data_IF_900563933687
#
_entry.id   IF_900563933687
#
_cell.length_a   1.000
_cell.length_b   1.000
_cell.length_c   1.000
_cell.angle_alpha   90.00
_cell.angle_beta   90.00
_cell.angle_gamma   90.00
#
_symmetry.space_group_name_H-M   'P 1'
#
loop_
_entity.id
_entity.type
_entity.pdbx_description
1 polymer ?
#
# COMPACT_ATOMS: atom_id res chain seq x y z
N UNK A 1 -23.10 -12.13 -21.59
CA UNK A 1 -22.08 -11.27 -21.51
C UNK A 1 -23.20 -9.73 -22.34
N UNK A 2 -23.98 -10.07 -23.02
CA UNK A 2 -25.06 -9.00 -23.60
C UNK A 2 -25.85 -8.29 -22.46
N UNK A 3 -26.09 -9.22 -21.77
CA UNK A 3 -26.82 -8.68 -20.81
C UNK A 3 -25.68 -8.08 -19.58
N UNK A 4 -24.77 -8.22 -18.99
CA UNK A 4 -24.02 -7.50 -18.02
C UNK A 4 -23.48 -5.79 -18.76
N UNK A 5 -23.09 -6.23 -20.08
CA UNK A 5 -22.94 -4.50 -20.37
C UNK A 5 -24.41 -3.54 -20.25
N UNK A 6 -25.15 -3.91 -20.76
CA UNK A 6 -26.81 -3.52 -20.62
C UNK A 6 -27.08 -3.02 -19.21
N UNK A 7 -26.90 -4.03 -18.64
CA UNK A 7 -27.13 -3.91 -16.79
C UNK A 7 -26.07 -2.90 -16.18
N UNK A 8 -25.00 -2.79 -16.21
CA UNK A 8 -23.89 -1.85 -15.79
C UNK A 8 -24.22 -0.39 -16.58
N UNK A 9 -24.10 -0.16 -17.74
CA UNK A 9 -24.04 0.90 -18.53
C UNK A 9 -25.41 1.24 -18.45
N UNK A 10 -26.08 0.63 -18.06
CA UNK A 10 -27.82 0.98 -18.61
C UNK A 10 -28.38 1.88 -17.35
N UNK A 11 -27.38 2.15 -15.63
CA UNK A 11 -27.53 2.63 -14.79
C UNK A 11 -27.50 3.90 -14.87
N UNK A 12 -26.02 4.62 -16.00
CA UNK A 12 -26.12 5.77 -16.30
C UNK A 12 -25.18 6.02 -17.51
N UNK A 13 -25.89 5.47 -18.90
CA UNK A 13 -24.70 5.62 -20.08
C UNK A 13 -23.48 6.88 -20.09
N UNK A 14 -23.95 8.08 -18.96
CA UNK A 14 -23.18 9.27 -19.75
C UNK A 14 -21.88 9.08 -18.93
N UNK A 15 -21.53 8.35 -17.37
CA UNK A 15 -20.46 8.19 -16.60
C UNK A 15 -19.64 7.40 -17.39
N UNK A 16 -18.03 7.37 -17.36
CA UNK A 16 -17.37 6.77 -18.06
C UNK A 16 -16.58 6.10 -16.46
N UNK A 17 -17.04 5.97 -15.79
CA UNK A 17 -16.57 5.33 -14.35
C UNK A 17 -16.83 3.99 -14.59
N UNK A 18 -18.91 4.32 -15.05
CA UNK A 18 -18.98 2.48 -15.52
C UNK A 18 -18.44 1.67 -17.01
N UNK A 19 -18.43 2.54 -17.90
CA UNK A 19 -17.19 2.11 -18.60
C UNK A 19 -16.01 1.06 -18.55
N UNK A 20 -15.14 2.31 -17.54
CA UNK A 20 -14.40 1.99 -17.30
C UNK A 20 -14.44 0.47 -15.83
N UNK A 21 -15.10 0.44 -15.08
CA UNK A 21 -15.60 -0.42 -14.75
C UNK A 21 -15.97 -2.16 -15.55
N UNK A 22 -17.18 -1.64 -16.41
CA UNK A 22 -17.09 -2.56 -17.40
C UNK A 22 -16.07 -3.40 -17.84
N UNK A 23 -15.57 -2.58 -18.46
CA UNK A 23 -13.83 -3.30 -19.35
C UNK A 23 -12.72 -3.65 -17.76
N UNK A 24 -12.84 -3.36 -17.01
CA UNK A 24 -11.90 -3.84 -16.12
C UNK A 24 -12.42 -4.91 -15.56
N UNK A 25 -13.23 -5.18 -15.10
CA UNK A 25 -13.87 -6.27 -14.60
C UNK A 25 -13.99 -7.76 -15.59
N UNK A 26 -13.69 -7.70 -16.99
CA UNK A 26 -13.19 -8.47 -17.67
C UNK A 26 -12.11 -8.64 -18.57
N UNK A 27 -10.81 -7.90 -17.22
CA UNK A 27 -9.82 -8.26 -17.57
C UNK A 27 -9.20 -9.37 -16.78
N UNK A 28 -8.33 -10.13 -17.18
CA UNK A 28 -7.69 -11.36 -16.46
C UNK A 28 -7.00 -10.95 -14.92
N UNK A 29 -6.48 -9.53 -14.85
CA UNK A 29 -6.24 -9.06 -13.83
C UNK A 29 -6.84 -8.04 -12.97
N UNK A 30 -8.46 -8.11 -13.21
CA UNK A 30 -9.70 -7.41 -12.74
C UNK A 30 -9.59 -7.10 -11.18
N UNK A 31 -8.70 -8.30 -10.46
CA UNK A 31 -8.68 -8.25 -9.10
C UNK A 31 -7.99 -6.62 -8.51
N UNK A 32 -6.80 -6.66 -9.53
CA UNK A 32 -5.81 -5.23 -8.97
C UNK A 32 -4.56 -5.44 -8.03
N UNK A 33 -4.68 -4.47 -6.85
CA UNK A 33 -3.80 -4.38 -5.91
C UNK A 33 -4.21 -5.48 -5.29
N UNK A 34 -3.55 -6.80 -5.00
CA UNK A 34 -3.74 -7.80 -3.34
C UNK A 34 -2.71 -7.86 -3.36
N UNK A 35 -2.18 -7.89 -1.91
CA UNK A 35 -0.92 -8.33 -1.27
C UNK A 35 -0.22 -9.04 -0.12
N UNK A 36 -1.15 -9.03 0.48
CA UNK A 36 -1.44 -9.56 1.69
C UNK A 36 -2.34 -10.81 2.22
N UNK A 37 -1.98 -11.44 2.67
CA UNK A 37 -2.54 -12.16 2.93
C UNK A 37 -3.84 -12.37 4.24
N UNK A 38 -5.20 -12.77 4.38
CA UNK A 38 -6.34 -12.31 5.39
C UNK A 38 -5.91 -12.27 6.69
N UNK A 39 -5.92 -11.26 7.37
CA UNK A 39 -5.43 -11.55 8.75
C UNK A 39 -5.57 -10.01 9.59
N UNK A 40 -6.10 -10.28 10.64
CA UNK A 40 -6.49 -9.03 11.46
C UNK A 40 -5.37 -8.88 12.47
N UNK A 41 -4.77 -7.69 12.26
CA UNK A 41 -3.41 -7.66 13.13
C UNK A 41 -3.77 -6.20 13.90
N UNK A 42 -2.98 -6.07 15.24
CA UNK A 42 -2.47 -4.46 15.41
C UNK A 42 -1.15 -4.01 15.31
N UNK A 43 -0.58 -3.17 15.71
CA UNK A 43 0.92 -2.82 15.35
C UNK A 43 1.17 -3.49 16.80
N UNK A 44 0.76 -3.94 17.85
CA UNK A 44 0.98 -4.65 19.10
C UNK A 44 1.05 -6.20 18.78
N UNK A 45 0.13 -6.72 18.13
CA UNK A 45 0.09 -7.92 17.95
C UNK A 45 1.44 -7.94 16.84
N UNK A 46 1.95 -7.56 15.88
CA UNK A 46 3.03 -7.43 15.64
C UNK A 46 3.93 -7.12 16.29
N UNK A 47 4.09 -6.55 17.06
CA UNK A 47 5.71 -6.77 17.98
C UNK A 47 5.16 -7.63 18.86
N UNK A 48 4.66 -8.54 19.53
CA UNK A 48 4.42 -9.55 20.29
C UNK A 48 4.70 -10.62 19.50
N UNK A 49 4.72 -10.62 18.35
CA UNK A 49 5.26 -12.15 17.54
C UNK A 49 6.56 -11.90 17.22
N UNK A 50 7.03 -10.78 16.78
CA UNK A 50 8.52 -10.15 16.68
C UNK A 50 9.10 -10.24 17.76
N UNK A 51 9.02 -10.01 19.32
CA UNK A 51 9.57 -10.07 20.17
C UNK A 51 10.28 -11.32 20.95
N UNK A 52 8.79 -12.16 20.59
CA UNK A 52 9.55 -13.70 20.93
C UNK A 52 10.49 -14.97 19.63
N UNK A 53 10.74 -13.87 18.39
CA UNK A 53 11.55 -14.57 17.63
C UNK A 53 13.28 -13.98 18.02
N UNK A 54 13.86 -15.66 17.47
CA UNK A 54 15.45 -15.54 18.26
C UNK A 54 15.98 -14.16 17.23
N UNK A 55 16.59 -13.71 18.13
CA UNK A 55 17.86 -12.30 17.18
C UNK A 55 18.85 -13.12 16.84
N UNK A 56 19.10 -13.75 17.36
CA UNK A 56 20.27 -14.23 16.43
C UNK A 56 20.42 -15.61 16.07
N UNK A 57 19.90 -16.26 15.89
CA UNK A 57 19.58 -17.58 15.09
C UNK A 57 18.16 -17.69 14.56
N UNK A 58 18.54 -19.19 13.34
CA UNK A 58 17.18 -19.61 13.13
C UNK A 58 16.48 -20.46 13.75
N UNK A 59 14.63 -20.39 13.66
CA UNK A 59 14.10 -20.63 14.25
C UNK A 59 13.34 -21.63 13.39
N UNK A 60 13.38 -22.89 13.85
CA UNK A 60 12.72 -23.90 12.75
C UNK A 60 11.20 -24.11 13.28
N UNK A 61 10.80 -24.26 12.21
CA UNK A 61 9.22 -24.46 12.70
C UNK A 61 8.52 -25.56 12.00
N UNK A 62 6.97 -25.82 12.43
CA UNK A 62 6.80 -27.31 11.89
C UNK A 62 6.52 -27.31 9.89
N UNK A 63 6.50 -28.18 9.44
CA UNK A 63 6.41 -28.39 8.06
C UNK A 63 4.69 -28.91 7.67
N UNK A 64 4.09 -28.97 6.74
CA UNK A 64 2.81 -28.97 6.28
C UNK A 64 1.76 -28.38 6.99
N UNK A 65 0.90 -29.69 6.80
CA UNK A 65 -0.60 -28.96 7.44
C UNK A 65 -0.78 -29.68 8.52
N UNK A 66 -1.40 -29.39 9.65
CA UNK A 66 -1.09 -29.90 10.96
C UNK A 66 -2.81 -30.29 11.31
N UNK A 67 -2.65 -31.62 11.33
CA UNK A 67 -3.94 -31.78 11.73
C UNK A 67 -4.28 -32.65 12.93
N UNK A 68 -5.31 -33.17 13.89
CA UNK A 68 -5.36 -33.83 15.34
C UNK A 68 -4.50 -34.88 15.36
N UNK A 69 -3.77 -35.74 14.53
CA UNK A 69 -3.00 -36.79 14.66
C UNK A 69 -1.81 -36.32 14.22
N UNK A 70 -0.94 -34.83 14.44
CA UNK A 70 0.23 -34.63 14.73
C UNK A 70 1.30 -34.82 15.82
N UNK A 71 2.51 -34.75 15.64
CA UNK A 71 3.10 -35.41 16.73
C UNK A 71 3.90 -34.31 16.37
N UNK A 72 4.57 -33.11 16.96
CA UNK A 72 5.57 -32.51 17.42
C UNK A 72 6.82 -32.89 17.34
N UNK A 73 7.99 -32.72 16.72
CA UNK A 73 9.24 -33.42 17.01
C UNK A 73 10.02 -33.13 18.27
N UNK A 74 10.97 -33.25 18.75
CA UNK A 74 11.73 -32.74 19.96
C UNK A 74 12.45 -31.48 18.74
N UNK A 75 13.15 -31.69 17.61
CA UNK A 75 12.95 -30.56 16.95
C UNK A 75 12.80 -29.32 16.91
N UNK A 76 11.29 -29.39 17.22
CA UNK A 76 10.57 -28.49 16.81
C UNK A 76 10.01 -28.17 18.18
N UNK A 77 10.34 -27.78 19.43
CA UNK A 77 10.10 -27.81 20.66
C UNK A 77 10.07 -26.33 21.02
N UNK A 78 11.44 -25.88 20.55
CA UNK A 78 11.50 -24.33 20.48
C UNK A 78 10.29 -23.54 19.71
N UNK A 79 10.21 -23.86 18.50
CA UNK A 79 8.85 -23.49 18.31
C UNK A 79 7.31 -23.38 18.67
N UNK A 80 7.44 -24.94 19.31
CA UNK A 80 6.14 -24.95 20.51
C UNK A 80 6.18 -23.74 21.64
N UNK A 81 7.44 -23.58 22.09
CA UNK A 81 7.83 -22.61 23.06
C UNK A 81 7.40 -21.32 22.88
N UNK A 82 8.26 -21.12 21.43
CA UNK A 82 7.88 -19.87 20.98
C UNK A 82 6.60 -19.47 20.71
N UNK A 83 5.70 -20.69 20.36
CA UNK A 83 4.16 -19.94 20.20
C UNK A 83 3.47 -19.85 21.61
N UNK A 84 3.62 -21.07 22.52
CA UNK A 84 3.35 -20.73 23.80
C UNK A 84 3.30 -19.22 24.39
N UNK A 85 4.56 -18.44 24.29
CA UNK A 85 5.17 -17.60 24.91
C UNK A 85 3.98 -16.08 23.88
N UNK A 86 4.33 -16.50 22.56
CA UNK A 86 3.45 -15.43 21.84
C UNK A 86 2.01 -15.65 22.46
N UNK A 87 0.78 -16.81 22.33
CA UNK A 87 -0.14 -16.84 22.75
C UNK A 87 -0.48 -16.36 23.85
N UNK A 88 0.61 -16.56 24.93
CA UNK A 88 0.75 -15.81 26.29
C UNK A 88 0.40 -14.66 26.34
N UNK A 89 0.83 -13.76 25.51
CA UNK A 89 0.91 -11.96 25.28
C UNK A 89 -0.03 -11.84 24.43
N UNK A 90 -0.23 -12.42 23.53
CA UNK A 90 -1.83 -12.36 22.37
C UNK A 90 -2.96 -12.14 23.50
N UNK A 91 -3.07 -13.08 24.46
CA UNK A 91 -4.16 -13.31 25.52
C UNK A 91 -4.60 -11.53 25.71
N UNK A 92 -3.31 -10.93 26.33
CA UNK A 92 -3.62 -9.81 26.74
C UNK A 92 -4.42 -8.89 26.27
N UNK A 93 -4.55 -8.70 24.45
CA UNK A 93 -4.81 -7.91 23.94
C UNK A 93 -6.42 -9.08 23.14
N UNK A 94 -6.67 -10.14 24.26
CA UNK A 94 -7.63 -10.85 23.64
C UNK A 94 -7.97 -11.63 22.06
N UNK A 95 -6.50 -11.74 21.82
CA UNK A 95 -6.06 -12.74 20.30
C UNK A 95 -5.28 -14.02 20.63
N UNK A 96 -5.19 -14.53 19.55
CA UNK A 96 -4.77 -15.62 19.26
C UNK A 96 -4.37 -16.55 18.49
N UNK A 97 -3.17 -17.45 18.33
CA UNK A 97 -3.04 -17.92 16.58
C UNK A 97 -2.75 -19.15 16.86
N UNK A 98 -3.01 -20.24 16.13
CA UNK A 98 -2.84 -21.50 15.62
C UNK A 98 -0.89 -21.40 14.81
N UNK A 99 -0.65 -22.35 14.98
CA UNK A 99 0.68 -22.77 14.27
C UNK A 99 0.55 -22.25 12.72
N UNK A 100 -0.46 -22.98 11.80
CA UNK A 100 -0.59 -23.08 10.65
C UNK A 100 -0.67 -21.42 10.41
N UNK A 101 -1.74 -20.84 11.13
CA UNK A 101 -1.49 -19.60 11.19
C UNK A 101 -0.34 -18.40 11.34
N UNK A 102 -0.09 -19.30 12.63
CA UNK A 102 1.81 -17.88 12.44
C UNK A 102 2.38 -18.44 10.95
N UNK A 103 2.91 -20.13 10.69
CA UNK A 103 3.64 -19.95 9.35
C UNK A 103 2.85 -19.52 8.54
N UNK A 104 1.48 -19.63 8.05
CA UNK A 104 0.91 -19.48 6.70
C UNK A 104 0.82 -18.21 6.33
N UNK A 105 0.15 -17.36 7.26
CA UNK A 105 -0.44 -16.40 7.02
C UNK A 105 0.98 -15.36 7.63
N UNK A 106 1.09 -15.08 9.00
CA UNK A 106 1.76 -14.14 9.91
C UNK A 106 3.20 -13.73 8.99
N UNK A 107 3.93 -15.48 9.31
CA UNK A 107 5.44 -15.28 8.89
C UNK A 107 5.07 -14.57 7.56
N UNK A 108 4.02 -15.12 6.37
CA UNK A 108 3.99 -14.50 5.00
C UNK A 108 4.49 -13.42 5.29
N UNK A 109 3.32 -12.11 5.53
CA UNK A 109 2.72 -11.64 5.71
C UNK A 109 3.86 -10.65 6.10
N UNK A 110 4.56 -10.73 7.32
CA UNK A 110 6.05 -10.38 8.16
C UNK A 110 6.87 -10.53 7.14
N UNK A 111 6.96 -11.20 6.54
CA UNK A 111 8.21 -11.83 5.21
C UNK A 111 7.93 -10.63 4.30
N UNK A 112 6.95 -10.27 3.45
CA UNK A 112 6.74 -9.25 2.53
C UNK A 112 6.59 -8.04 2.92
N UNK A 113 6.29 -7.95 4.90
CA UNK A 113 6.96 -6.07 5.11
C UNK A 113 8.38 -6.50 5.53
N UNK A 114 9.13 -7.14 5.29
CA UNK A 114 10.47 -7.06 5.60
C UNK A 114 10.93 -7.03 6.80
N UNK A 115 10.00 -7.27 8.06
CA UNK A 115 10.56 -7.66 9.63
C UNK A 115 11.00 -8.71 9.89
N UNK A 116 10.53 -9.91 9.04
CA UNK A 116 11.49 -11.58 9.36
C UNK A 116 12.00 -11.87 7.74
N UNK A 117 12.99 -12.62 7.73
CA UNK A 117 13.50 -13.52 7.15
C UNK A 117 12.81 -15.19 6.82
N UNK A 118 12.91 -15.75 5.80
CA UNK A 118 12.28 -16.83 5.81
C UNK A 118 13.33 -18.02 5.04
N UNK A 119 13.50 -18.61 5.28
CA UNK A 119 14.37 -20.18 4.81
C UNK A 119 13.98 -21.40 4.35
N UNK A 120 14.48 -22.16 3.57
CA UNK A 120 14.09 -23.54 3.09
C UNK A 120 14.86 -24.39 4.19
N UNK A 121 14.29 -25.55 3.89
CA UNK A 121 14.86 -26.87 4.63
C UNK A 121 16.31 -26.34 4.42
N UNK A 122 17.16 -26.40 3.47
CA UNK A 122 18.38 -26.27 3.28
C UNK A 122 19.40 -24.75 4.42
N UNK A 123 18.35 -23.77 4.97
CA UNK A 123 19.16 -22.86 5.49
C UNK A 123 19.00 -21.81 4.43
N UNK A 124 18.54 -22.05 3.64
CA UNK A 124 18.98 -20.59 2.55
C UNK A 124 17.85 -19.79 2.31
N UNK A 125 17.91 -18.35 2.10
CA UNK A 125 17.10 -17.56 2.40
C UNK A 125 16.11 -17.37 0.92
N UNK A 126 14.62 -17.37 1.44
CA UNK A 126 13.76 -17.37 0.64
C UNK A 126 13.40 -16.00 -0.21
N UNK A 127 13.60 -15.64 -1.29
CA UNK A 127 12.77 -14.55 -1.63
C UNK A 127 11.82 -14.04 -1.63
N UNK A 128 11.30 -12.84 -1.26
CA UNK A 128 10.04 -12.09 -1.24
C UNK A 128 9.09 -12.67 -2.38
N UNK A 129 8.11 -12.92 -2.39
CA UNK A 129 6.70 -12.89 -3.52
C UNK A 129 6.96 -14.44 -4.47
N UNK A 130 8.20 -15.03 -4.24
CA UNK A 130 8.27 -16.31 -4.53
C UNK A 130 7.78 -17.14 -3.69
N UNK A 131 7.02 -18.62 -4.42
CA UNK A 131 6.50 -19.61 -3.24
C UNK A 131 8.24 -20.73 -3.35
N UNK A 132 7.91 -21.05 -1.90
CA UNK A 132 9.24 -22.20 -1.47
C UNK A 132 8.58 -23.90 -1.04
N UNK A 133 8.37 -24.88 -1.88
CA UNK A 133 7.93 -26.00 -0.98
C UNK A 133 8.08 -26.24 0.51
N UNK A 134 9.46 -25.91 0.68
CA UNK A 134 9.66 -26.41 1.85
C UNK A 134 9.96 -24.94 2.76
N UNK A 135 9.79 -24.11 2.91
CA UNK A 135 9.75 -23.45 4.67
C UNK A 135 9.68 -23.65 5.40
N UNK A 136 10.82 -23.37 6.55
CA UNK A 136 11.15 -24.50 7.48
C UNK A 136 11.83 -23.65 8.92
N UNK A 137 13.02 -22.27 8.42
CA UNK A 137 12.90 -21.84 9.47
C UNK A 137 12.74 -20.62 9.21
N UNK A 138 12.52 -19.50 10.51
CA UNK A 138 12.24 -18.45 10.27
C UNK A 138 13.67 -17.34 11.17
N UNK A 139 13.70 -16.17 10.67
CA UNK A 139 14.74 -14.88 11.76
C UNK A 139 14.19 -13.48 11.91
N UNK A 140 14.19 -12.64 12.92
CA UNK A 140 13.86 -11.37 12.34
C UNK A 140 14.76 -10.77 12.08
N UNK A 141 14.39 -10.15 11.02
CA UNK A 141 15.75 -8.77 10.30
C UNK A 141 15.53 -7.84 11.40
N UNK A 142 16.93 -7.25 10.81
CA UNK A 142 17.30 -5.86 11.62
C UNK A 142 16.40 -4.85 11.60
N UNK A 143 15.57 -4.72 10.53
CA UNK A 143 14.32 -3.57 10.38
C UNK A 143 13.25 -4.70 11.19
N UNK A 144 13.10 -5.72 11.70
CA UNK A 144 12.41 -5.97 12.67
C UNK A 144 12.77 -5.74 13.82
N UNK A 145 13.91 -5.53 14.50
CA UNK A 145 14.26 -5.15 15.51
C UNK A 145 13.96 -3.62 15.47
N UNK A 146 14.42 -3.09 14.88
CA UNK A 146 14.33 -1.36 15.01
C UNK A 146 12.93 -1.10 14.79
N UNK A 147 12.35 -1.84 14.55
CA UNK A 147 10.52 -1.41 14.54
C UNK A 147 10.38 -2.22 16.08
N UNK A 148 10.94 -2.57 16.52
CA UNK A 148 10.62 -3.43 18.19
C UNK A 148 11.05 -2.21 19.15
N UNK A 149 12.34 -2.03 18.53
CA UNK A 149 13.18 -0.72 19.62
C UNK A 149 12.28 0.42 19.57
N UNK A 150 11.33 1.16 18.27
CA UNK A 150 10.67 2.42 18.24
C UNK A 150 10.35 2.68 19.58
N UNK A 151 10.67 4.35 19.64
CA UNK A 151 10.48 4.97 21.04
C UNK A 151 9.45 5.78 20.91
N UNK A 152 9.04 5.44 19.73
CA UNK A 152 7.78 6.55 19.87
C UNK A 152 6.85 6.68 18.28
N UNK A 153 5.96 7.32 18.21
CA UNK A 153 4.61 7.12 16.93
C UNK A 153 5.31 7.26 15.70
N UNK A 154 6.40 8.23 15.34
CA UNK A 154 7.07 8.48 14.04
C UNK A 154 7.56 7.52 13.72
N UNK A 155 8.85 7.32 14.64
CA UNK A 155 9.51 5.81 13.93
C UNK A 155 8.74 4.86 13.93
N UNK A 156 7.84 4.19 14.74
CA UNK A 156 7.06 3.05 14.15
C UNK A 156 5.87 3.36 12.95
N UNK A 157 5.72 4.73 12.89
CA UNK A 157 5.28 5.07 11.35
C UNK A 157 6.17 4.61 10.24
N UNK A 158 7.54 5.31 10.58
CA UNK A 158 8.26 5.02 9.45
C UNK A 158 8.57 3.81 9.06
N UNK A 159 8.65 2.85 10.16
CA UNK A 159 9.31 1.34 9.88
C UNK A 159 7.88 0.95 9.44
N UNK A 160 6.67 1.06 9.62
CA UNK A 160 5.11 0.33 8.87
C UNK A 160 5.25 1.14 7.77
N UNK A 161 5.13 2.00 7.03
CA UNK A 161 5.31 2.82 6.20
C UNK A 161 5.95 2.44 5.29
N UNK A 162 7.59 2.22 5.78
CA UNK A 162 8.39 1.76 4.80
C UNK A 162 7.71 0.88 4.23
N UNK A 163 7.55 -0.54 5.21
CA UNK A 163 7.40 -1.42 5.33
C UNK A 163 6.02 -2.17 4.38
N UNK A 164 4.82 -1.30 4.50
CA UNK A 164 3.66 -1.62 4.08
C UNK A 164 3.69 -1.36 2.47
N UNK A 165 3.92 0.33 2.44
CA UNK A 165 4.26 1.06 0.91
C UNK A 165 5.38 -0.18 0.14
N UNK A 166 6.44 -0.53 0.69
CA UNK A 166 6.88 -1.76 -0.28
C UNK A 166 6.17 -3.07 -0.62
N UNK A 167 5.21 -3.06 0.10
CA UNK A 167 4.03 -4.49 0.39
C UNK A 167 2.96 -3.96 -0.98
N UNK A 168 2.94 -2.41 -0.75
CA UNK A 168 1.34 -2.21 -1.67
C UNK A 168 1.95 -1.23 -2.87
N UNK A 169 3.45 -1.38 -3.19
CA UNK A 169 3.85 -0.69 -4.21
C UNK A 169 3.64 0.81 -4.51
N UNK A 170 4.05 1.06 -3.57
CA UNK A 170 4.20 2.34 -3.42
C UNK A 170 3.05 3.55 -3.73
N UNK A 171 1.87 3.27 -3.28
CA UNK A 171 0.34 3.54 -2.62
C UNK A 171 0.23 4.37 -1.54
N UNK A 172 1.63 4.13 -0.58
CA UNK A 172 0.42 4.57 0.34
C UNK A 172 0.83 5.97 0.61
N UNK A 173 1.57 7.30 0.58
CA UNK A 173 1.57 8.32 -0.60
C UNK A 173 0.46 8.53 -1.09
N UNK A 174 0.20 7.58 -2.09
CA UNK A 174 -1.18 7.79 -3.19
C UNK A 174 -2.59 7.61 -2.40
N UNK A 175 -2.42 7.15 -1.47
CA UNK A 175 -3.63 6.94 -0.49
C UNK A 175 -3.89 8.32 0.06
N UNK A 176 -3.20 8.41 1.01
CA UNK A 176 -3.38 9.87 1.36
C UNK A 176 -3.46 11.25 0.46
N UNK A 177 -2.98 11.11 -0.87
CA UNK A 177 -3.24 12.35 -1.74
C UNK A 177 -4.91 12.41 -2.07
N UNK A 178 -5.35 10.94 -2.53
CA UNK A 178 -6.29 10.67 -3.28
C UNK A 178 -7.55 11.23 -1.99
N UNK A 179 -7.40 10.74 -1.06
CA UNK A 179 -8.18 10.93 0.16
C UNK A 179 -8.02 12.19 0.81
N UNK A 180 -7.31 13.30 0.62
CA UNK A 180 -7.48 14.29 0.40
C UNK A 180 -7.90 15.06 -0.42
N UNK A 181 -7.78 14.99 -1.73
CA UNK A 181 -8.43 15.53 -2.87
C UNK A 181 -9.94 14.97 -2.52
N UNK A 182 -10.77 14.46 -2.30
CA UNK A 182 -12.26 13.61 -2.05
C UNK A 182 -12.79 14.64 -1.45
N UNK A 183 -14.22 14.89 -1.49
CA UNK A 183 -15.11 15.18 -0.96
C UNK A 183 -16.15 14.43 -1.09
N UNK A 184 -16.67 14.06 0.19
CA UNK A 184 -16.19 14.03 1.57
C UNK A 184 -14.59 13.37 1.90
N UNK A 185 -13.61 13.48 2.76
CA UNK A 185 -12.27 12.90 2.46
C UNK A 185 -12.26 11.41 3.43
N UNK A 186 -12.86 10.30 2.51
CA UNK A 186 -12.90 9.18 2.63
C UNK A 186 -12.47 8.49 1.05
N UNK A 187 -12.46 7.20 1.45
CA UNK A 187 -11.95 6.08 0.61
C UNK A 187 -13.47 5.04 1.10
N UNK A 188 -14.29 4.77 0.42
CA UNK A 188 -15.32 3.45 0.60
C UNK A 188 -14.21 1.95 0.29
N UNK A 189 -14.56 1.15 0.86
CA UNK A 189 -14.44 -0.48 0.16
C UNK A 189 -14.65 -0.66 -1.46
N UNK A 190 -15.85 -0.43 -1.53
CA UNK A 190 -16.21 -0.35 -3.03
C UNK A 190 -15.44 0.59 -3.48
N UNK A 191 -15.12 2.28 -3.45
CA UNK A 191 -14.58 2.99 -4.17
C UNK A 191 -13.10 2.70 -4.62
N UNK A 192 -12.49 1.64 -3.37
CA UNK A 192 -10.81 1.48 -3.01
C UNK A 192 -10.64 0.15 -4.38
N UNK A 193 -12.01 -1.00 -4.25
CA UNK A 193 -12.56 -2.30 -5.18
C UNK A 193 -12.26 -1.45 -6.54
N UNK A 194 -13.25 -0.91 -6.78
CA UNK A 194 -13.91 -0.51 -8.54
C UNK A 194 -12.90 0.72 -8.72
N UNK A 195 -12.09 1.46 -7.86
CA UNK A 195 -11.34 2.48 -9.06
C UNK A 195 -10.26 2.28 -8.37
N UNK A 196 -9.49 2.76 -6.85
CA UNK A 196 -7.87 2.71 -6.58
C UNK A 196 -7.20 1.91 -6.87
N UNK A 197 -7.48 0.61 -6.54
CA UNK A 197 -6.64 -0.53 -6.65
C UNK A 197 -6.27 -1.34 -8.19
N UNK A 198 -6.46 -0.12 -8.96
CA UNK A 198 -6.33 -0.13 -10.60
C UNK A 198 -5.37 0.77 -10.90
N UNK A 199 -5.06 1.89 -10.23
CA UNK A 199 -3.98 3.20 -9.91
C UNK A 199 -2.82 2.44 -10.63
N UNK A 200 -2.26 3.00 -11.47
CA UNK A 200 -0.95 3.09 -12.28
C UNK A 200 -1.24 1.96 -13.18
N UNK A 201 -2.30 1.53 -13.64
CA UNK A 201 -2.46 0.35 -14.59
C UNK A 201 -2.99 0.88 -16.00
N UNK A 202 -2.59 0.11 -17.03
CA UNK A 202 -3.38 0.57 -18.73
C UNK A 202 -4.82 0.16 -18.41
N UNK A 203 -5.06 1.60 -18.99
CA UNK A 203 -6.90 1.62 -19.17
C UNK A 203 -6.56 2.85 -21.04
N UNK A 204 -7.15 1.86 -22.19
CA UNK A 204 -6.94 1.84 -22.94
C UNK A 204 -5.48 3.07 -23.55
N UNK A 205 -3.95 1.98 -23.35
CA UNK A 205 -3.46 2.71 -23.90
C UNK A 205 -2.94 3.97 -22.96
N UNK A 206 -3.42 4.32 -21.96
CA UNK A 206 -3.35 5.18 -21.23
C UNK A 206 -2.93 4.81 -18.96
N UNK A 207 -1.87 5.30 -18.68
CA UNK A 207 -1.52 5.14 -17.51
C UNK A 207 -2.83 5.64 -16.87
N UNK A 208 -3.30 5.13 -15.77
CA UNK A 208 -4.50 5.64 -14.71
C UNK A 208 -3.44 6.41 -13.77
N UNK A 209 -3.66 7.48 -13.62
CA UNK A 209 -3.52 8.58 -12.85
C UNK A 209 -4.28 8.65 -11.62
N UNK A 210 -3.65 9.21 -10.92
CA UNK A 210 -4.64 9.27 -9.68
C UNK A 210 -5.62 10.63 -9.91
N UNK A 211 -5.58 11.84 -10.63
CA UNK A 211 -6.67 12.61 -11.08
C UNK A 211 -7.48 11.73 -12.04
N UNK A 212 -7.48 10.85 -12.39
CA UNK A 212 -8.47 10.14 -13.52
C UNK A 212 -9.03 9.26 -12.43
N UNK A 213 -8.37 8.07 -11.31
CA UNK A 213 -8.95 7.70 -10.32
C UNK A 213 -10.27 8.60 -9.46
N UNK A 214 -9.78 9.78 -9.31
CA UNK A 214 -10.40 10.73 -8.10
C UNK A 214 -11.98 11.63 -9.33
N UNK A 215 -11.32 11.54 -10.31
CA UNK A 215 -12.74 11.51 -11.28
C UNK A 215 -14.03 10.43 -11.27
N UNK A 216 -13.19 9.25 -11.54
CA UNK A 216 -14.14 7.60 -11.31
C UNK A 216 -14.95 7.95 -9.90
N UNK A 217 -14.08 8.59 -8.74
CA UNK A 217 -14.67 8.06 -7.46
C UNK A 217 -16.10 9.36 -7.29
N UNK A 218 -15.54 10.53 -8.16
CA UNK A 218 -16.71 11.59 -7.76
C UNK A 218 -17.66 11.25 -8.71
N UNK A 219 -17.67 10.52 -9.93
CA UNK A 219 -18.68 10.36 -11.33
C UNK A 219 -19.25 8.82 -10.37
N UNK A 220 -18.75 7.62 -9.46
CA UNK A 220 -19.62 7.23 -8.99
C UNK A 220 -20.29 8.02 -7.92
N UNK A 221 -19.72 8.73 -7.11
CA UNK A 221 -20.21 9.50 -5.91
C UNK A 221 -21.87 10.48 -6.31
N UNK A 222 -21.68 10.81 -7.63
CA UNK A 222 -23.05 11.54 -8.42
C UNK A 222 -24.25 10.41 -8.34
N UNK A 223 -24.22 8.97 -8.30
CA UNK A 223 -25.07 7.89 -8.29
C UNK A 223 -25.68 7.84 -7.05
N UNK A 224 -25.52 8.74 -5.97
CA UNK A 224 -25.74 8.25 -4.98
C UNK A 224 -26.35 6.79 -4.31
N UNK A 225 -27.65 6.70 -3.96
CA UNK A 225 -28.32 5.47 -3.96
C UNK A 225 -28.29 4.40 -5.06
N UNK A 226 -27.71 4.93 -5.98
CA UNK A 226 -27.62 3.93 -7.54
C UNK A 226 -26.28 3.25 -7.32
N UNK A 227 -25.72 3.87 -6.31
CA UNK A 227 -24.14 2.93 -6.10
C UNK A 227 -24.32 1.36 -5.76
N UNK A 228 -25.72 1.33 -5.37
CA UNK A 228 -25.44 0.14 -4.72
C UNK A 228 -26.16 -0.55 -6.06
N UNK A 229 -26.84 -1.06 -6.70
CA UNK A 229 -27.50 -1.13 -8.11
C UNK A 229 -26.26 -1.38 -9.13
N UNK A 230 -25.09 -1.00 -8.68
CA UNK A 230 -23.69 -0.62 -9.33
C UNK A 230 -22.77 -1.99 -9.09
N UNK A 231 -22.70 -1.85 -7.58
CA UNK A 231 -22.44 -3.04 -6.83
C UNK A 231 -23.15 -4.09 -6.90
N UNK A 232 -24.16 -4.11 -6.53
CA UNK A 232 -25.05 -5.50 -7.28
C UNK A 232 -24.85 -6.53 -8.37
N UNK A 233 -24.76 -5.35 -9.61
CA UNK A 233 -24.63 -6.08 -10.77
C UNK A 233 -23.39 -6.48 -11.26
N UNK A 234 -22.45 -5.89 -10.55
CA UNK A 234 -20.88 -6.28 -10.35
C UNK A 234 -20.51 -7.65 -9.39
N UNK A 235 -21.07 -7.49 -8.60
CA UNK A 235 -21.68 -8.60 -7.71
C UNK A 235 -22.35 -9.78 -7.91
N UNK A 236 -23.26 -9.62 -9.18
CA UNK A 236 -23.83 -10.93 -9.74
C UNK A 236 -23.38 -11.52 -10.82
N UNK A 237 -22.42 -10.71 -11.27
CA UNK A 237 -21.51 -10.82 -12.04
C UNK A 237 -20.47 -11.59 -11.74
N UNK A 238 -19.96 -11.27 -10.98
CA UNK A 238 -18.70 -12.12 -10.41
C UNK A 238 -18.76 -13.27 -9.21
N UNK A 239 -19.94 -13.85 -9.29
CA UNK A 239 -20.05 -15.24 -8.33
C UNK A 239 -18.69 -16.37 -9.38
N UNK A 240 -17.99 -17.12 -8.63
CA UNK A 240 -17.54 -17.92 -9.05
C UNK A 240 -18.13 -19.12 -10.17
N UNK A 241 -19.52 -19.73 -10.06
CA UNK A 241 -20.11 -20.32 -10.43
C UNK A 241 -20.41 -19.89 -11.57
N UNK A 242 -20.49 -18.46 -12.41
CA UNK A 242 -21.20 -18.17 -13.27
C UNK A 242 -19.21 -18.41 -14.62
N UNK A 243 -18.50 -18.80 -14.31
CA UNK A 243 -17.06 -18.98 -14.76
C UNK A 243 -16.98 -20.83 -14.82
N UNK A 244 -16.62 -21.11 -16.23
CA UNK A 244 -15.83 -21.89 -16.23
C UNK A 244 -14.14 -22.07 -16.22
N UNK A 245 -13.80 -23.36 -15.52
CA UNK A 245 -12.10 -23.32 -15.72
C UNK A 245 -11.88 -23.06 -14.14
N UNK A 246 -10.28 -22.52 -14.56
CA UNK A 246 -9.46 -23.09 -12.47
C UNK A 246 -9.78 -21.80 -12.23
N UNK A 247 -9.20 -21.79 -10.96
CA UNK A 247 -9.64 -20.04 -9.62
C UNK A 247 -9.41 -19.43 -10.51
N UNK A 248 -8.20 -19.27 -11.16
CA UNK A 248 -7.79 -17.99 -12.31
C UNK A 248 -8.68 -16.94 -13.03
N UNK A 249 -9.49 -18.18 -13.73
CA UNK A 249 -10.46 -17.74 -14.56
C UNK A 249 -12.17 -17.14 -14.93
N UNK A 250 -12.29 -17.26 -12.94
CA UNK A 250 -13.06 -17.00 -12.26
C UNK A 250 -13.08 -15.88 -12.02
N UNK A 251 -14.32 -15.05 -11.32
CA UNK A 251 -14.40 -13.60 -10.91
C UNK A 251 -15.17 -14.09 -9.73
N UNK A 252 -14.61 -13.14 -8.42
CA UNK A 252 -15.09 -13.99 -7.32
C UNK A 252 -15.06 -12.40 -6.47
N UNK A 253 -16.44 -11.62 -6.65
CA UNK A 253 -16.12 -10.51 -5.45
C UNK A 253 -16.45 -10.25 -4.20
N UNK A 254 -16.51 -11.57 -3.58
CA UNK A 254 -16.43 -11.33 -1.93
C UNK A 254 -15.16 -11.88 -1.43
N UNK A 255 -14.19 -12.61 -2.57
CA UNK A 255 -13.05 -12.87 -1.79
C UNK A 255 -11.63 -11.44 -2.42
N UNK A 256 -12.34 -10.41 -3.58
CA UNK A 256 -11.68 -8.62 -4.08
C UNK A 256 -12.43 -8.45 -2.97
N UNK A 257 -13.48 -8.56 -2.16
CA UNK A 257 -13.88 -7.25 -0.35
C UNK A 257 -13.07 -7.33 0.35
N UNK A 258 -12.56 -9.37 0.42
CA UNK A 258 -11.83 -9.53 1.56
C UNK A 258 -10.32 -9.01 1.55
N UNK A 259 -10.15 -8.87 0.44
CA UNK A 259 -8.26 -8.57 -0.06
C UNK A 259 -8.37 -7.32 0.31
N UNK A 260 -9.27 -6.44 -0.16
CA UNK A 260 -9.44 -4.86 -0.20
C UNK A 260 -9.73 -4.37 1.23
N UNK A 261 -10.36 -5.24 2.56
CA UNK A 261 -10.49 -4.96 3.58
C UNK A 261 -9.25 -5.54 4.65
N UNK A 262 -8.43 -5.87 3.84
CA UNK A 262 -7.34 -6.98 4.37
C UNK A 262 -6.21 -5.45 4.42
N UNK A 263 -6.16 -4.98 3.06
CA UNK A 263 -5.40 -3.29 2.78
C UNK A 263 -5.60 -2.75 3.78
N UNK A 264 -7.21 -2.57 3.94
CA UNK A 264 -7.46 -1.22 4.80
C UNK A 264 -7.36 -1.09 6.14
N UNK A 265 -7.10 -2.81 6.83
CA UNK A 265 -6.70 -3.25 8.01
C UNK A 265 -5.40 -2.69 8.11
N UNK A 266 -4.32 -2.78 7.28
CA UNK A 266 -3.41 -2.71 6.91
C UNK A 266 -2.94 -1.24 7.28
N UNK A 267 -3.85 -0.10 6.42
CA UNK A 267 -3.45 1.09 6.39
C UNK A 267 -3.65 1.36 7.71
N UNK A 268 -5.14 1.47 8.57
CA UNK A 268 -5.22 1.38 9.76
C UNK A 268 -4.03 0.96 10.55
N UNK A 269 -2.87 0.35 10.50
CA UNK A 269 -1.54 -0.02 11.06
C UNK A 269 -0.48 1.45 11.15
N UNK A 270 -0.77 2.03 9.70
CA UNK A 270 0.22 3.86 10.03
C UNK A 270 -0.44 4.75 10.80
N UNK A 271 -0.24 5.44 11.54
CA UNK A 271 -0.85 6.76 12.65
C UNK A 271 -1.92 7.47 11.52
N UNK A 272 -1.58 7.98 10.30
CA UNK A 272 -2.32 8.53 9.73
C UNK A 272 -3.92 8.29 8.84
N UNK A 273 -3.87 7.22 8.73
CA UNK A 273 -5.30 6.21 8.06
C UNK A 273 -5.98 5.73 9.75
N UNK A 274 -7.61 5.70 9.17
CA UNK A 274 -8.09 4.85 9.79
C UNK A 274 -9.42 4.46 9.40
N UNK A 275 -9.54 3.06 9.79
CA UNK A 275 -10.52 1.78 9.26
C UNK A 275 -11.48 2.30 10.10
N UNK A 276 -12.86 2.60 9.52
CA UNK A 276 -14.33 2.84 10.07
C UNK A 276 -14.76 1.45 9.83
N UNK A 277 -14.70 0.28 10.17
CA UNK A 277 -15.13 -0.96 10.11
C UNK A 277 -16.73 -0.51 9.96
N UNK A 278 -16.99 0.12 10.58
CA UNK A 278 -18.65 0.28 10.65
C UNK A 278 -19.41 0.40 9.13
N UNK A 279 -18.97 1.69 9.23
CA UNK A 279 -19.09 2.57 7.40
C UNK A 279 -18.04 1.84 6.48
N UNK A 280 -17.27 0.70 6.81
CA UNK A 280 -16.60 0.19 5.47
C UNK A 280 -15.69 1.32 4.89
N UNK A 281 -15.17 2.44 5.22
CA UNK A 281 -14.37 3.83 4.79
C UNK A 281 -12.76 3.58 5.29
N UNK A 282 -12.23 4.14 4.86
CA UNK A 282 -10.59 4.43 5.02
C UNK A 282 -10.66 6.02 5.07
N UNK A 283 -10.23 6.66 6.28
CA UNK A 283 -10.68 7.68 6.65
C UNK A 283 -8.73 8.18 6.97
N UNK A 284 -8.37 9.86 6.89
CA UNK A 284 -7.68 10.57 7.81
C UNK A 284 -7.69 10.65 9.31
N UNK A 285 -6.53 10.15 9.74
CA UNK A 285 -6.65 10.96 11.45
C UNK A 285 -6.76 12.05 11.37
N UNK A 286 -7.95 12.72 12.14
CA UNK A 286 -7.68 13.70 12.68
C UNK A 286 -6.95 14.39 13.71
N UNK A 287 -6.60 13.07 14.41
CA UNK A 287 -5.84 13.40 15.64
C UNK A 287 -5.14 12.47 15.67
N UNK A 288 -3.35 12.92 16.10
CA UNK A 288 -2.32 12.34 16.30
C UNK A 288 -1.68 12.58 17.65
N UNK A 289 -1.80 11.61 18.70
CA UNK A 289 -0.93 11.88 20.09
C UNK A 289 -1.83 13.26 20.47
N UNK A 290 -3.00 13.53 20.51
CA UNK A 290 -4.48 14.69 21.26
C UNK A 290 -3.62 16.05 19.97
N UNK A 291 -3.28 16.28 18.94
CA UNK A 291 -2.58 16.99 18.34
C UNK A 291 -3.67 16.99 16.81
N UNK A 292 -4.31 17.91 16.51
CA UNK A 292 -5.26 18.17 15.55
C UNK A 292 -4.42 18.28 14.12
N UNK A 293 -4.31 17.26 13.58
CA UNK A 293 -3.46 17.27 11.98
C UNK A 293 -4.47 17.68 10.51
N UNK A 294 -4.28 18.60 10.41
CA UNK A 294 -5.39 19.25 9.09
C UNK A 294 -4.38 19.61 8.06
N UNK A 295 -4.19 18.54 7.05
CA UNK A 295 -3.54 18.72 5.63
C UNK A 295 -4.26 19.88 4.79
N UNK A 296 -3.11 20.52 4.31
CA UNK A 296 -3.83 21.39 3.03
C UNK A 296 -4.68 20.81 1.90
N UNK A 297 -5.43 21.26 1.30
CA UNK A 297 -6.15 20.26 0.36
C UNK A 297 -5.38 19.85 -0.77
N UNK A 298 -5.20 18.92 -0.82
CA UNK A 298 -4.31 18.74 -2.55
C UNK A 298 -4.35 19.53 -3.06
N UNK A 299 -5.32 20.15 -4.13
CA UNK A 299 -5.77 20.91 -5.17
C UNK A 299 -4.75 22.04 -4.22
N UNK A 300 -4.69 23.14 -3.44
CA UNK A 300 -4.28 23.96 -2.97
C UNK A 300 -2.33 23.32 -3.59
N UNK A 301 -1.85 22.45 -2.91
CA UNK A 301 -0.58 22.57 -3.00
C UNK A 301 0.18 22.20 -4.55
N UNK A 302 -1.03 21.59 -5.22
CA UNK A 302 -1.02 20.89 -6.70
C UNK A 302 -0.73 22.63 -7.55
N UNK A 303 -1.97 23.14 -7.26
CA UNK A 303 -1.92 24.43 -7.62
C UNK A 303 -0.87 25.62 -7.87
N UNK A 304 -0.52 25.52 -6.49
CA UNK A 304 0.83 26.00 -6.01
C UNK A 304 1.95 25.98 -6.70
N UNK A 305 2.54 24.53 -6.40
CA UNK A 305 2.92 23.96 -7.84
C UNK A 305 3.51 24.76 -8.96
N UNK A 306 2.23 24.31 -10.03
CA UNK A 306 2.22 24.83 -10.73
C UNK A 306 1.92 26.63 -11.08
N UNK A 307 1.75 27.60 -10.29
CA UNK A 307 1.90 28.60 -10.10
C UNK A 307 3.57 28.98 -10.09
N UNK A 308 4.16 28.74 -9.18
CA UNK A 308 5.88 28.82 -8.74
C UNK A 308 6.59 28.19 -10.01
N UNK A 309 6.56 27.26 -10.24
CA UNK A 309 7.26 26.23 -11.24
C UNK A 309 6.76 27.18 -12.71
N UNK A 310 5.75 27.54 -13.16
CA UNK A 310 5.63 28.50 -14.61
C UNK A 310 5.29 27.19 -15.61
N UNK A 311 4.68 26.24 -14.91
CA UNK A 311 4.83 24.93 -16.04
C UNK A 311 3.23 24.59 -15.95
N UNK A 312 3.08 24.39 -17.15
CA UNK A 312 1.33 23.92 -18.11
C UNK A 312 1.24 22.38 -17.60
N UNK A 313 -0.27 21.92 -16.93
CA UNK A 313 -0.88 20.73 -16.91
C UNK A 313 -0.93 20.08 -17.81
N UNK A 314 -0.18 18.88 -18.09
CA UNK A 314 0.09 18.01 -18.95
C UNK A 314 -1.00 16.38 -18.41
N UNK A 315 -2.32 15.94 -19.07
CA UNK A 315 -2.37 14.64 -18.92
C UNK A 315 -1.70 13.53 -18.98
N UNK A 316 -0.51 13.47 -19.26
CA UNK A 316 0.54 12.46 -19.14
C UNK A 316 1.24 12.63 -17.75
N UNK A 317 1.25 13.56 -17.52
CA UNK A 317 2.45 13.89 -16.03
C UNK A 317 1.26 13.84 -14.93
N UNK A 318 2.08 13.50 -13.38
CA UNK A 318 1.50 13.72 -12.41
C UNK A 318 2.46 14.02 -11.08
N UNK A 319 1.84 14.49 -10.22
CA UNK A 319 2.53 15.53 -9.01
C UNK A 319 2.90 13.93 -8.26
N UNK A 320 4.13 13.82 -7.99
CA UNK A 320 5.13 12.90 -7.21
C UNK A 320 5.51 13.71 -5.73
N UNK A 321 5.22 13.14 -4.78
CA UNK A 321 5.96 13.23 -3.26
C UNK A 321 7.34 12.84 -3.50
N UNK A 322 8.65 13.82 -3.40
CA UNK A 322 10.09 12.95 -3.40
C UNK A 322 10.01 12.55 -1.87
N UNK A 323 9.99 13.47 -1.00
CA UNK A 323 9.77 12.71 0.82
C UNK A 323 8.30 11.86 0.84
N UNK A 324 8.21 10.94 0.81
CA UNK A 324 6.62 10.75 1.96
C UNK A 324 6.58 11.24 3.00
N UNK A 325 5.07 10.68 3.45
CA UNK A 325 4.67 11.48 4.90
C UNK A 325 5.18 10.35 5.84
N UNK A 326 5.47 9.14 5.74
CA UNK A 326 5.79 8.39 6.67
C UNK A 326 7.35 8.53 6.81
N UNK A 327 8.28 9.38 6.28
CA UNK A 327 9.80 10.27 6.64
C UNK A 327 9.06 10.80 7.67
N UNK A 328 8.26 11.51 8.24
CA UNK A 328 8.40 12.88 9.33
C UNK A 328 8.60 11.87 10.38
N UNK A 329 9.34 12.58 10.97
CA UNK A 329 10.06 12.87 12.42
C UNK A 329 9.04 13.10 13.92
N UNK A 330 7.79 13.95 13.34
CA UNK A 330 7.07 14.91 14.12
C UNK A 330 6.11 15.60 13.59
N UNK A 331 4.88 15.94 13.77
CA UNK A 331 3.47 16.85 13.17
C UNK A 331 4.28 18.05 12.64
N UNK A 332 5.32 19.07 12.54
CA UNK A 332 5.87 19.63 12.50
C UNK A 332 6.54 19.22 10.48
N UNK A 333 7.15 18.30 10.89
CA UNK A 333 7.89 17.52 9.81
C UNK A 333 6.86 17.05 8.64
N UNK A 334 5.66 16.76 8.97
CA UNK A 334 4.32 15.78 8.56
C UNK A 334 3.62 17.07 7.43
N UNK A 335 3.65 18.16 8.53
CA UNK A 335 3.11 19.51 7.82
C UNK A 335 3.48 20.45 6.66
N UNK A 336 5.49 19.72 6.82
CA UNK A 336 6.14 20.14 5.91
C UNK A 336 6.36 19.64 4.76
N UNK A 337 6.26 17.93 4.80
CA UNK A 337 6.20 17.33 3.44
C UNK A 337 4.72 17.43 2.85
N UNK A 338 3.44 17.69 3.25
CA UNK A 338 2.56 18.76 2.16
C UNK A 338 3.06 20.02 1.59
N UNK A 339 4.27 20.17 0.73
CA UNK A 339 4.00 21.31 0.21
C UNK A 339 4.91 21.26 -1.05
N UNK A 340 4.46 22.24 -1.61
CA UNK A 340 4.56 22.36 -3.80
C UNK A 340 6.43 22.08 -3.52
N UNK A 341 7.34 22.29 -2.58
CA UNK A 341 8.79 22.41 -2.61
C UNK A 341 9.45 20.54 -2.38
N UNK A 342 8.24 19.89 -1.93
CA UNK A 342 8.74 18.56 -1.84
C UNK A 342 7.67 17.63 -2.98
N UNK A 343 7.38 18.64 -4.16
CA UNK A 343 6.76 17.73 -5.31
C UNK A 343 7.77 17.98 -6.30
N UNK A 344 7.68 17.08 -7.56
CA UNK A 344 7.68 16.94 -8.66
C UNK A 344 6.79 16.51 -9.59
N UNK A 345 6.58 17.33 -10.48
CA UNK A 345 6.14 16.83 -12.05
C UNK A 345 6.59 15.90 -13.17
N UNK A 346 6.12 14.60 -13.16
CA UNK A 346 6.89 13.41 -13.82
C UNK A 346 5.97 13.01 -14.62
N UNK A 347 6.27 12.50 -15.78
CA UNK A 347 5.86 11.81 -16.64
C UNK A 347 5.10 10.13 -16.23
N UNK A 348 3.64 9.75 -15.97
CA UNK A 348 3.27 8.94 -15.58
C UNK A 348 3.69 7.21 -16.08
N UNK A 349 4.94 7.09 -17.00
CA UNK A 349 5.81 5.85 -16.74
C UNK A 349 6.85 5.98 -15.88
N UNK A 350 7.17 7.67 -15.54
CA UNK A 350 8.33 7.52 -14.49
C UNK A 350 7.82 7.64 -13.20
N UNK A 351 6.65 7.82 -12.78
CA UNK A 351 5.69 7.71 -11.36
C UNK A 351 5.87 6.33 -11.52
N UNK A 352 5.47 5.50 -12.27
CA UNK A 352 5.26 3.81 -12.18
C UNK A 352 6.59 3.41 -11.57
N UNK A 353 8.03 3.84 -12.63
CA UNK A 353 9.14 3.34 -11.63
C UNK A 353 9.07 3.40 -9.95
N UNK A 354 8.79 4.63 -9.38
CA UNK A 354 8.66 5.38 -8.07
C UNK A 354 7.56 4.48 -7.67
N UNK A 355 6.23 3.80 -8.08
CA UNK A 355 5.54 3.03 -7.58
C UNK A 355 5.54 1.16 -7.58
N UNK A 356 6.19 1.15 -8.72
CA UNK A 356 6.31 -0.64 -9.08
C UNK A 356 8.03 -0.78 -8.95
N UNK A 357 8.86 -0.60 -9.25
CA UNK A 357 10.13 -0.71 -8.96
C UNK A 357 10.53 -0.99 -7.25
N UNK A 358 11.06 -1.98 -7.52
CA UNK A 358 11.84 -2.06 -5.57
C UNK A 358 12.92 -1.28 -5.41
N UNK A 359 13.73 -1.53 -6.32
CA UNK A 359 15.12 -0.72 -6.10
C UNK A 359 14.61 0.98 -6.21
N UNK A 360 13.93 1.45 -6.87
CA UNK A 360 13.89 2.56 -7.36
C UNK A 360 12.68 3.48 -6.61
N UNK A 361 12.15 2.49 -5.49
CA UNK A 361 10.60 3.33 -4.89
C UNK A 361 11.29 3.90 -3.48
N UNK A 362 12.97 3.71 -3.28
CA UNK A 362 13.05 4.23 -1.53
C UNK A 362 14.05 5.37 -2.34
N UNK A 363 13.75 5.84 -3.56
CA UNK A 363 15.11 7.13 -3.87
C UNK A 363 14.48 8.32 -3.73
N UNK A 364 14.30 8.68 -2.41
CA UNK A 364 13.57 10.03 -1.78
C UNK A 364 14.45 11.43 -1.60
N UNK A 365 15.94 10.95 -1.96
CA UNK A 365 17.17 12.42 -2.25
C UNK A 365 16.77 12.84 -3.68
N UNK A 366 16.72 14.11 -3.56
CA UNK A 366 16.53 14.84 -4.77
C UNK A 366 18.01 15.36 -4.43
N UNK A 367 18.52 15.44 -5.84
CA UNK A 367 19.33 16.18 -6.32
C UNK A 367 19.80 16.66 -7.98
N UNK A 368 20.43 17.27 -8.55
CA UNK A 368 19.95 18.14 -9.69
C UNK A 368 21.97 17.81 -10.72
N UNK A 369 21.53 17.19 -11.93
CA UNK A 369 22.70 16.95 -12.77
C UNK A 369 22.70 17.76 -13.83
N UNK A 370 22.94 19.43 -13.49
CA UNK A 370 22.75 20.42 -14.46
C UNK A 370 21.01 20.43 -14.72
N UNK A 371 20.52 19.90 -15.62
CA UNK A 371 18.92 20.35 -15.29
C UNK A 371 18.08 19.01 -15.39
N UNK A 372 18.95 17.60 -15.46
CA UNK A 372 17.90 16.56 -14.88
C UNK A 372 17.97 16.45 -13.32
N UNK A 373 16.77 16.34 -13.27
CA UNK A 373 16.59 15.58 -11.53
C UNK A 373 17.08 13.91 -11.09
N UNK A 374 17.57 14.00 -10.56
CA UNK A 374 18.32 12.76 -9.72
C UNK A 374 17.59 12.12 -8.04
N UNK A 375 17.16 11.27 -8.62
CA UNK A 375 16.44 10.79 -6.88
C UNK A 375 17.41 9.33 -6.44
N UNK A 376 17.84 9.45 -5.51
CA UNK A 376 18.72 8.37 -5.11
C UNK A 376 17.77 8.22 -3.79
N UNK A 377 18.33 6.34 -3.51
CA UNK A 377 17.81 5.51 -2.20
C UNK A 377 19.38 5.82 -0.78
N UNK A 378 20.12 6.87 -0.84
CA UNK A 378 20.54 6.93 -0.27
C UNK A 378 22.08 5.57 -0.08
N UNK A 379 21.35 4.85 -0.68
CA UNK A 379 22.36 3.53 -0.94
C UNK A 379 23.31 3.18 -1.91
N UNK A 380 23.27 3.88 -2.92
CA UNK A 380 23.91 4.11 -4.42
C UNK A 380 23.09 3.77 -5.57
N UNK A 381 21.73 3.56 -5.44
CA UNK A 381 20.90 3.80 -6.62
C UNK A 381 20.49 4.49 -7.28
N UNK A 382 20.44 5.41 -8.03
CA UNK A 382 19.71 6.58 -8.75
C UNK A 382 18.90 6.46 -10.34
N UNK A 383 17.63 7.34 -9.75
CA UNK A 383 16.83 7.49 -11.05
C UNK A 383 16.88 8.87 -11.59
N UNK A 384 17.50 9.13 -12.57
CA UNK A 384 17.55 9.92 -13.43
C UNK A 384 16.42 10.44 -14.34
N UNK A 385 15.77 11.66 -14.12
CA UNK A 385 14.43 12.18 -14.95
C UNK A 385 15.50 13.04 -15.70
N UNK A 386 14.80 13.06 -17.21
CA UNK A 386 15.36 13.50 -18.09
C UNK A 386 14.78 15.13 -18.34
N UNK A 387 15.18 16.12 -18.31
CA UNK A 387 14.56 17.70 -18.09
C UNK A 387 13.33 17.47 -19.11
N UNK A 388 12.36 17.87 -19.12
CA UNK A 388 11.06 17.93 -20.39
C UNK A 388 10.54 16.57 -20.72
N UNK A 389 11.58 15.97 -20.82
CA UNK A 389 10.69 14.48 -21.20
C UNK A 389 10.47 13.83 -20.07
N UNK A 390 11.10 13.45 -19.28
CA UNK A 390 10.42 12.80 -18.00
C UNK A 390 10.01 13.45 -16.44
N UNK A 391 10.19 14.77 -16.32
CA UNK A 391 10.20 15.75 -15.34
C UNK A 391 10.48 17.32 -16.06
N UNK A 392 9.33 17.99 -15.43
CA UNK A 392 8.73 19.65 -15.55
C UNK A 392 9.01 20.13 -14.74
N UNK A 393 9.71 21.50 -14.42
CA UNK A 393 9.63 22.40 -12.92
C UNK A 393 10.70 23.46 -13.95
N UNK A 394 10.83 24.71 -13.00
CA UNK A 394 11.11 25.95 -13.31
C UNK A 394 13.16 25.52 -12.65
N UNK A 395 13.52 25.70 -13.94
CA UNK A 395 15.25 25.51 -13.42
C UNK A 395 15.59 26.43 -12.27
N UNK A 396 15.44 27.57 -12.23
CA UNK A 396 15.97 28.87 -11.00
C UNK A 396 15.07 28.42 -9.61
N UNK A 397 14.30 27.70 -9.24
CA UNK A 397 13.89 26.57 -8.25
C UNK A 397 14.68 25.38 -7.74
N UNK A 398 15.64 25.30 -8.85
CA UNK A 398 16.52 23.84 -8.20
C UNK A 398 17.08 24.14 -6.68
N UNK A 399 17.72 25.03 -6.56
CA UNK A 399 18.18 25.30 -4.89
C UNK A 399 17.25 24.96 -3.94
N UNK A 400 16.16 26.29 -3.83
CA UNK A 400 15.39 25.89 -2.99
C UNK A 400 14.21 24.29 -2.82
N UNK A 401 14.37 23.74 -3.95
CA UNK A 401 13.86 22.51 -3.75
C UNK A 401 14.84 21.32 -2.99
N UNK A 402 16.14 21.73 -3.61
CA UNK A 402 17.25 20.93 -2.94
C UNK A 402 16.94 20.86 -1.22
N UNK A 403 17.54 22.60 -0.84
CA UNK A 403 17.72 22.70 0.46
C UNK A 403 16.12 22.05 1.39
N UNK A 404 15.40 22.35 0.51
CA UNK A 404 13.82 21.77 1.27
C UNK A 404 14.35 20.25 1.53
N UNK A 405 14.18 19.69 0.74
CA UNK A 405 14.15 18.11 0.58
C UNK A 405 15.28 17.81 1.81
N UNK A 406 16.71 18.53 1.53
CA UNK A 406 17.21 17.53 2.53
C UNK A 406 16.92 18.15 4.02
N UNK A 407 16.54 19.48 3.96
CA UNK A 407 16.02 19.64 5.44
C UNK A 407 14.74 18.07 5.87
N UNK A 408 14.18 17.82 5.49
CA UNK A 408 12.68 17.02 5.44
C UNK A 408 13.94 15.53 6.21
N UNK A 409 14.56 15.24 5.32
CA UNK A 409 15.41 14.38 5.53
C UNK A 409 16.40 14.76 6.53
N UNK A 410 16.51 15.41 6.99
CA UNK A 410 18.35 15.88 8.23
C UNK A 410 18.81 15.62 8.02
N UNK A 411 19.53 16.30 6.38
CA UNK A 411 20.67 16.22 5.93
C UNK A 411 21.38 17.24 5.66
#
# INVERSE_FOLDING_TARGET
>A
MTDFKSALLGINPALECLRFLYCRVLRDDYGGLHKLQHYRWSVEYIKIVLKHLPKDKLLLHTQGDIYDDYRYSGDELEFCEYLQNVNKDLLTIQKSITDMGMRKIIFVNLQRMGLIDRFNHKQKLCDIGKTYRNYRYVKITQRGLEFLESRNIFEEQRHLGIALDFVFGGIAQDMLDIINALSPQYISVSEMIFFVSFLGKDYQGKILTKDAIIDFINEFRSLKARQKIVEEVISEFCIPSNFSGDKTQKRDFHNWKNETQTLFDSFDLMALFEYDRTRQRLLLKADINGEHIEFKRSHLIKAEYFKQHEVEKDICFELHHIVPFYYAKDIDALKAIDNWHNLIYIDANSHKIFTLDKSAKKAIRLDFREKDAVLDNLIGDEVVLKYTDNIRYKVALQERMLKYNKVLLGL
#
